data_IF_249065200103
#
_entry.id   IF_249065200103
#
_cell.length_a   1.000
_cell.length_b   1.000
_cell.length_c   1.000
_cell.angle_alpha   90.00
_cell.angle_beta   90.00
_cell.angle_gamma   90.00
#
_symmetry.space_group_name_H-M   'P 1'
#
loop_
_entity.id
_entity.type
_entity.pdbx_description
1 polymer ?
#
# COMPACT_ATOMS: atom_id res chain seq x y z
N UNK A 1 -17.73 17.12 -27.60
CA UNK A 1 -16.94 17.23 -26.59
C UNK A 1 -18.16 16.35 -25.47
N UNK A 2 -17.77 15.22 -24.99
CA UNK A 2 -18.78 14.89 -23.54
C UNK A 2 -17.80 15.54 -22.48
N UNK A 3 -19.51 16.56 -21.65
CA UNK A 3 -19.18 17.00 -20.58
C UNK A 3 -18.44 16.06 -19.48
N UNK A 4 -17.70 16.15 -18.22
CA UNK A 4 -17.18 15.79 -17.40
C UNK A 4 -18.30 14.95 -16.36
N UNK A 5 -19.42 15.49 -16.22
CA UNK A 5 -20.49 15.18 -15.85
C UNK A 5 -21.03 13.82 -16.50
N UNK A 6 -20.62 13.69 -17.87
CA UNK A 6 -21.88 12.59 -18.63
C UNK A 6 -20.80 11.18 -18.70
N UNK A 7 -19.67 12.14 -18.46
CA UNK A 7 -18.78 11.04 -18.60
C UNK A 7 -18.31 9.94 -17.35
N UNK A 8 -18.54 10.71 -16.46
CA UNK A 8 -18.81 9.81 -15.09
C UNK A 8 -20.27 9.48 -14.43
N UNK A 9 -21.17 9.58 -15.29
CA UNK A 9 -22.73 9.12 -15.51
C UNK A 9 -23.42 9.93 -14.72
N UNK A 10 -23.15 10.95 -13.57
CA UNK A 10 -23.74 11.37 -13.12
C UNK A 10 -24.29 12.65 -13.34
N UNK A 11 -25.48 13.87 -12.75
CA UNK A 11 -25.68 15.09 -12.57
C UNK A 11 -24.20 15.92 -12.12
N UNK A 12 -24.51 16.85 -12.92
CA UNK A 12 -23.88 18.27 -12.27
C UNK A 12 -23.72 18.77 -10.65
N UNK A 13 -22.93 18.33 -10.03
CA UNK A 13 -22.62 18.24 -8.40
C UNK A 13 -21.77 18.92 -8.09
N UNK A 14 -21.99 19.78 -6.70
CA UNK A 14 -20.87 20.11 -5.66
C UNK A 14 -20.29 19.51 -4.64
N UNK A 15 -20.95 17.79 -4.48
CA UNK A 15 -20.45 16.96 -3.84
C UNK A 15 -19.49 16.04 -4.09
N UNK A 16 -18.33 16.23 -3.14
CA UNK A 16 -17.23 15.44 -3.64
C UNK A 16 -17.24 14.01 -3.67
N UNK A 17 -18.16 13.78 -2.77
CA UNK A 17 -17.95 12.44 -2.05
C UNK A 17 -19.08 11.47 -3.57
N UNK A 18 -20.15 11.82 -3.67
CA UNK A 18 -20.53 12.00 -5.12
C UNK A 18 -19.93 11.51 -6.78
N UNK A 19 -19.04 12.50 -6.60
CA UNK A 19 -17.70 12.03 -7.91
C UNK A 19 -17.00 11.01 -7.29
N UNK A 20 -16.61 11.42 -6.40
CA UNK A 20 -15.59 9.99 -6.10
C UNK A 20 -16.57 8.75 -6.32
N UNK A 21 -17.13 8.27 -5.16
CA UNK A 21 -18.50 7.15 -5.70
C UNK A 21 -18.73 6.59 -6.98
N UNK A 22 -18.65 7.82 -8.59
CA UNK A 22 -18.91 7.79 -9.83
C UNK A 22 -18.02 6.98 -10.33
N UNK A 23 -16.96 7.80 -10.19
CA UNK A 23 -15.59 7.75 -10.65
C UNK A 23 -15.16 6.16 -10.50
N UNK A 24 -15.18 5.60 -8.96
CA UNK A 24 -14.59 4.47 -8.73
C UNK A 24 -15.87 3.27 -9.15
N UNK A 25 -16.83 3.53 -9.16
CA UNK A 25 -18.12 2.48 -9.64
C UNK A 25 -17.31 2.47 -11.72
N UNK A 26 -17.07 3.32 -12.36
CA UNK A 26 -16.39 3.15 -13.07
C UNK A 26 -15.00 2.73 -13.81
N UNK A 27 -14.20 2.67 -12.64
CA UNK A 27 -12.96 1.87 -13.09
C UNK A 27 -12.97 0.85 -13.39
N UNK A 28 -13.71 -0.19 -13.21
CA UNK A 28 -13.94 -1.47 -13.31
C UNK A 28 -14.23 -1.84 -14.63
N UNK A 29 -14.95 -0.53 -15.68
CA UNK A 29 -15.21 -0.83 -16.64
C UNK A 29 -14.12 0.18 -18.08
N UNK A 30 -13.48 0.45 -17.53
CA UNK A 30 -12.14 1.46 -18.34
C UNK A 30 -11.01 0.95 -17.66
N UNK A 31 -9.88 -0.52 -18.17
CA UNK A 31 -9.08 -1.17 -18.18
C UNK A 31 -8.32 -0.52 -18.96
N UNK A 32 -7.06 -0.12 -18.49
CA UNK A 32 -6.15 0.68 -19.23
C UNK A 32 -5.74 -0.46 -20.60
N UNK A 33 -5.52 -1.42 -20.21
CA UNK A 33 -4.76 -2.36 -20.68
C UNK A 33 -5.48 -2.92 -21.78
N UNK A 34 -7.10 -2.62 -21.98
CA UNK A 34 -8.04 -2.80 -23.01
C UNK A 34 -8.32 -1.58 -23.57
N UNK A 35 -8.68 -0.36 -22.96
CA UNK A 35 -9.11 0.84 -22.71
C UNK A 35 -8.08 2.58 -22.56
N UNK A 36 -6.59 2.22 -23.04
CA UNK A 36 -6.12 3.58 -22.04
C UNK A 36 -6.37 4.62 -22.02
N UNK A 37 -7.60 4.54 -23.79
CA UNK A 37 -7.74 6.11 -24.07
C UNK A 37 -9.16 6.67 -23.13
N UNK A 38 -10.25 5.53 -22.70
CA UNK A 38 -11.37 5.72 -22.49
C UNK A 38 -10.99 6.13 -20.67
N UNK A 39 -9.68 5.25 -19.50
CA UNK A 39 -9.19 5.90 -18.82
C UNK A 39 -8.85 6.58 -18.71
N UNK A 40 -8.10 7.52 -19.49
CA UNK A 40 -7.47 9.05 -19.74
C UNK A 40 -9.00 10.15 -19.65
N UNK A 41 -9.79 9.62 -20.81
CA UNK A 41 -11.02 10.24 -20.56
C UNK A 41 -11.90 10.60 -19.33
N UNK A 42 -11.70 9.21 -18.76
CA UNK A 42 -12.51 9.27 -17.19
C UNK A 42 -11.94 9.99 -15.97
N UNK A 43 -10.57 9.62 -16.17
CA UNK A 43 -9.76 10.73 -15.30
C UNK A 43 -9.99 12.15 -15.92
N UNK A 44 -9.62 12.72 -16.58
CA UNK A 44 -9.64 13.98 -17.04
C UNK A 44 -11.23 14.67 -16.61
N UNK A 45 -12.41 13.81 -16.64
CA UNK A 45 -13.60 13.72 -16.45
C UNK A 45 -13.87 14.07 -15.26
N UNK A 46 -13.51 13.24 -14.16
CA UNK A 46 -13.35 13.49 -12.38
C UNK A 46 -12.18 14.81 -12.12
N UNK A 47 -11.24 15.05 -12.87
CA UNK A 47 -10.39 16.39 -12.31
C UNK A 47 -11.52 17.65 -12.91
N UNK A 48 -11.79 16.90 -13.89
CA UNK A 48 -12.78 18.64 -14.07
C UNK A 48 -14.12 19.05 -13.70
N UNK A 49 -14.39 17.66 -13.13
CA UNK A 49 -15.86 17.91 -11.66
C UNK A 49 -14.92 18.52 -10.80
N UNK A 50 -13.99 18.26 -10.30
CA UNK A 50 -13.55 18.57 -9.06
C UNK A 50 -13.33 20.36 -9.18
N UNK A 51 -12.16 20.97 -10.45
CA UNK A 51 -11.95 21.71 -10.43
C UNK A 51 -13.16 23.03 -10.67
N UNK A 52 -14.29 22.51 -11.39
CA UNK A 52 -15.74 23.12 -11.44
C UNK A 52 -16.56 23.27 -9.91
N UNK A 53 -15.56 22.75 -8.77
CA UNK A 53 -16.37 23.43 -7.34
C UNK A 53 -15.18 24.16 -6.63
N UNK A 54 -13.74 24.77 -7.33
CA UNK A 54 -13.14 25.61 -6.57
C UNK A 54 -12.45 26.32 -7.77
N UNK A 55 -13.20 27.66 -7.35
CA UNK A 55 -12.66 28.75 -8.35
C UNK A 55 -10.99 28.96 -8.15
N UNK A 56 -10.43 29.69 -9.58
CA UNK A 56 -9.46 29.36 -10.43
C UNK A 56 -8.06 30.08 -9.79
N UNK A 57 -7.05 29.31 -9.12
CA UNK A 57 -5.03 29.83 -9.17
C UNK A 57 -5.00 28.53 -9.49
N UNK A 58 -4.18 28.47 -10.73
CA UNK A 58 -3.05 27.80 -11.21
C UNK A 58 -1.49 28.28 -10.93
N UNK A 59 -1.07 28.03 -9.71
CA UNK A 59 0.07 28.09 -9.39
C UNK A 59 0.75 26.58 -9.74
N UNK A 60 1.75 26.81 -10.10
CA UNK A 60 2.47 26.18 -10.02
C UNK A 60 2.68 24.97 -9.15
N UNK A 61 2.27 23.64 -8.78
CA UNK A 61 2.23 22.91 -7.38
C UNK A 61 3.19 22.25 -7.34
N UNK A 62 4.27 21.75 -6.66
CA UNK A 62 4.54 20.77 -6.03
C UNK A 62 3.67 19.61 -5.81
N UNK A 63 3.59 18.71 -6.73
CA UNK A 63 2.05 17.65 -6.58
C UNK A 63 2.25 17.46 -5.22
N UNK A 64 0.59 17.86 -4.84
CA UNK A 64 -0.32 17.39 -3.02
C UNK A 64 0.27 16.10 -2.88
N UNK A 65 0.73 15.86 -1.24
CA UNK A 65 0.38 14.41 -0.96
C UNK A 65 -1.13 14.43 -1.26
N UNK A 66 -2.29 14.62 -1.42
CA UNK A 66 -3.20 14.66 -1.58
C UNK A 66 -3.66 14.49 -3.21
N UNK A 67 -2.77 14.08 -3.95
CA UNK A 67 -3.48 13.88 -5.59
C UNK A 67 -4.07 12.39 -4.85
N UNK A 68 -5.56 12.33 -5.72
CA UNK A 68 -6.46 11.55 -6.08
C UNK A 68 -5.77 10.43 -6.48
N UNK A 69 -4.77 9.34 -6.76
CA UNK A 69 -4.20 8.25 -7.16
C UNK A 69 -2.86 7.99 -6.05
N UNK A 70 -2.81 9.12 -5.29
CA UNK A 70 -1.71 9.19 -3.71
C UNK A 70 -2.83 8.70 -2.97
N UNK A 71 -4.07 9.49 -3.05
CA UNK A 71 -4.99 8.40 -2.17
C UNK A 71 -5.42 7.31 -2.34
N UNK A 72 -6.22 7.04 -3.38
CA UNK A 72 -6.61 5.70 -3.92
C UNK A 72 -5.15 4.25 -3.10
N UNK A 73 -4.03 4.84 -3.78
CA UNK A 73 -3.33 3.73 -3.63
C UNK A 73 -2.69 3.55 -2.11
N UNK A 74 -2.73 4.69 -1.28
CA UNK A 74 -3.03 4.81 -0.03
C UNK A 74 -3.99 3.61 0.54
N UNK A 75 -5.26 4.49 0.23
CA UNK A 75 -6.50 3.15 0.80
C UNK A 75 -6.70 1.71 0.20
N UNK A 76 -6.11 1.42 -0.96
CA UNK A 76 -5.70 0.20 -1.26
C UNK A 76 -5.02 -0.78 -0.52
N UNK A 77 -3.34 0.19 -0.12
CA UNK A 77 -2.48 -0.76 0.71
C UNK A 77 -3.03 -0.40 2.09
N UNK A 78 -3.34 0.27 2.47
CA UNK A 78 -4.10 -0.04 3.83
C UNK A 78 -5.11 -1.00 3.66
N UNK A 79 -6.26 -1.36 2.98
CA UNK A 79 -7.10 -2.41 3.28
C UNK A 79 -6.31 -3.63 2.82
N UNK A 80 -5.12 -3.72 2.22
CA UNK A 80 -4.41 -4.80 2.12
C UNK A 80 -4.02 -5.30 3.06
N UNK A 81 -2.93 -4.29 4.42
CA UNK A 81 -2.77 -4.43 5.45
C UNK A 81 -3.06 -4.75 6.53
N UNK A 82 -4.62 -4.34 6.57
CA UNK A 82 -5.80 -4.16 7.66
C UNK A 82 -6.07 -6.09 7.45
N UNK A 83 -6.26 -6.25 6.37
CA UNK A 83 -6.62 -7.35 6.20
C UNK A 83 -6.42 -8.88 6.79
N UNK A 84 -7.00 -9.30 7.75
CA UNK A 84 -6.01 -10.56 8.34
C UNK A 84 -5.60 -11.58 7.20
N UNK A 85 -6.20 -12.20 6.33
CA UNK A 85 -5.68 -13.27 5.51
C UNK A 85 -5.12 -12.61 4.48
N UNK A 86 -5.56 -11.79 3.88
CA UNK A 86 -4.80 -10.99 2.59
C UNK A 86 -3.59 -10.49 2.85
N UNK A 87 -3.24 -9.87 3.96
CA UNK A 87 -1.51 -9.53 3.81
C UNK A 87 -0.69 -10.35 4.25
N UNK A 88 -1.12 -11.66 4.24
CA UNK A 88 -0.11 -12.93 4.84
C UNK A 88 -0.53 -13.98 3.26
N UNK A 89 -0.87 -13.30 2.29
CA UNK A 89 -0.98 -14.11 1.04
C UNK A 89 -0.24 -13.21 0.13
N UNK A 90 0.42 -13.71 -0.91
CA UNK A 90 1.55 -13.46 -1.74
C UNK A 90 0.76 -12.65 -3.38
N UNK A 91 -0.57 -13.28 -3.54
CA UNK A 91 -1.33 -13.54 -4.59
C UNK A 91 -2.02 -11.61 -4.45
N UNK A 92 -2.54 -11.14 -2.85
CA UNK A 92 -2.92 -10.25 -2.67
C UNK A 92 -2.05 -9.31 -2.87
N UNK A 93 -1.04 -9.52 -2.94
CA UNK A 93 0.19 -8.30 -2.73
C UNK A 93 0.44 -8.30 -4.46
N UNK A 94 0.09 -9.54 -5.28
CA UNK A 94 0.30 -9.15 -6.36
C UNK A 94 -0.62 -8.45 -7.09
N UNK A 95 -2.05 -8.55 -6.39
CA UNK A 95 -2.84 -7.77 -7.40
C UNK A 95 -2.87 -6.03 -6.74
N UNK A 96 -2.45 -6.14 -5.64
CA UNK A 96 -2.08 -4.30 -4.91
C UNK A 96 -0.75 -4.18 -6.25
N UNK A 97 0.21 -5.46 -6.71
CA UNK A 97 1.38 -4.42 -7.73
C UNK A 97 0.75 -3.92 -9.08
N UNK A 98 -0.50 -5.14 -9.10
CA UNK A 98 -1.00 -4.64 -10.43
C UNK A 98 -1.73 -3.32 -10.88
N UNK A 99 -1.88 -2.66 -9.28
CA UNK A 99 -2.61 -1.66 -9.26
C UNK A 99 -0.70 -0.56 -9.73
N UNK A 100 -0.25 -0.65 -8.78
CA UNK A 100 1.15 -0.04 -8.89
C UNK A 100 1.66 0.03 -10.84
N UNK A 101 1.25 -0.98 -10.85
CA UNK A 101 1.74 -1.57 -13.00
C UNK A 101 1.02 -0.24 -14.00
N UNK A 102 -0.11 -0.21 -13.07
CA UNK A 102 -0.96 1.09 -14.05
C UNK A 102 -0.56 2.25 -13.73
N UNK A 103 0.26 2.62 -12.94
CA UNK A 103 0.76 3.82 -12.81
C UNK A 103 2.03 4.46 -13.55
N UNK A 104 1.92 5.60 -14.12
CA UNK A 104 3.29 6.35 -14.67
C UNK A 104 4.78 5.87 -14.10
N UNK A 105 5.56 5.86 -14.80
CA UNK A 105 6.86 6.05 -14.65
C UNK A 105 7.51 7.13 -13.29
N UNK A 106 6.72 8.29 -13.70
CA UNK A 106 6.72 9.05 -12.71
C UNK A 106 6.70 9.33 -11.39
N UNK A 107 4.97 8.46 -11.32
CA UNK A 107 3.91 8.41 -9.99
C UNK A 107 4.98 6.71 -9.48
N UNK A 108 5.18 5.81 -9.99
CA UNK A 108 5.84 4.76 -9.51
C UNK A 108 7.05 5.22 -8.70
N UNK A 109 7.69 6.44 -9.01
CA UNK A 109 9.10 7.04 -8.63
C UNK A 109 8.59 7.46 -7.33
N UNK A 110 7.59 8.62 -7.08
CA UNK A 110 6.98 8.97 -6.20
C UNK A 110 6.15 8.65 -5.21
N UNK A 111 5.75 7.18 -5.48
CA UNK A 111 5.03 6.32 -4.68
C UNK A 111 6.69 5.30 -3.85
N UNK A 112 7.30 5.20 -3.88
CA UNK A 112 8.60 4.13 -3.64
C UNK A 112 8.68 4.19 -2.24
N UNK A 113 9.01 5.54 -1.90
CA UNK A 113 9.53 5.69 -0.52
C UNK A 113 8.25 5.75 0.76
N UNK A 114 7.05 6.17 0.37
CA UNK A 114 6.18 6.33 1.21
C UNK A 114 5.40 5.27 1.42
N UNK A 115 5.02 4.19 0.58
CA UNK A 115 5.09 3.09 0.85
C UNK A 115 5.97 2.06 1.79
N UNK A 116 7.36 1.98 1.27
CA UNK A 116 8.31 1.45 2.37
C UNK A 116 7.93 2.18 3.66
N UNK A 117 7.91 3.21 3.90
CA UNK A 117 7.41 4.09 5.03
C UNK A 117 6.09 3.57 6.00
N UNK A 118 5.13 3.38 4.87
CA UNK A 118 3.92 3.06 5.46
C UNK A 118 4.29 1.46 5.95
N UNK A 119 4.95 0.74 5.28
CA UNK A 119 5.44 -1.17 5.31
C UNK A 119 6.42 -1.08 6.67
N UNK A 120 7.44 0.01 6.95
CA UNK A 120 7.72 -0.47 8.22
C UNK A 120 7.21 0.00 9.15
N UNK A 121 6.41 0.60 9.35
CA UNK A 121 4.80 0.78 10.44
C UNK A 121 4.31 -0.07 10.74
N UNK A 122 4.37 -0.93 9.35
CA UNK A 122 3.39 -1.99 9.82
C UNK A 122 3.47 -3.55 10.35
N UNK A 123 3.44 -4.03 11.43
CA UNK A 123 3.60 -5.09 12.26
C UNK A 123 2.12 -5.60 12.38
N UNK A 124 1.85 -6.90 12.49
CA UNK A 124 2.53 -7.81 11.93
C UNK A 124 2.35 -8.20 10.31
N UNK A 125 3.88 -8.33 9.59
CA UNK A 125 4.17 -8.46 8.21
C UNK A 125 4.11 -9.66 7.23
N UNK A 126 3.84 -9.90 6.44
CA UNK A 126 5.11 -11.07 5.64
C UNK A 126 5.57 -10.60 5.23
N UNK A 127 7.26 -10.99 5.24
CA UNK A 127 8.43 -10.38 4.87
C UNK A 127 8.57 -11.06 3.28
N UNK A 128 7.75 -12.43 3.51
CA UNK A 128 8.13 -13.02 1.61
C UNK A 128 6.84 -12.28 0.80
N UNK A 129 5.96 -11.77 1.52
CA UNK A 129 4.67 -10.63 0.35
C UNK A 129 5.47 -9.32 0.11
N UNK A 130 6.04 -8.96 1.60
CA UNK A 130 6.65 -7.76 1.05
C UNK A 130 7.86 -7.55 0.18
N UNK A 131 8.63 -8.72 0.07
CA UNK A 131 9.86 -8.92 -1.11
C UNK A 131 9.07 -8.33 -1.94
N UNK A 132 8.13 -8.64 -2.65
CA UNK A 132 7.55 -8.80 -4.20
C UNK A 132 7.25 -7.43 -4.30
N UNK A 133 6.74 -6.20 -3.17
CA UNK A 133 6.64 -5.02 -3.45
C UNK A 133 8.21 -4.41 -3.21
N UNK A 134 8.55 -4.62 -2.49
CA UNK A 134 10.07 -4.35 -2.07
C UNK A 134 10.72 -4.68 -3.62
N UNK A 135 11.10 -5.35 -4.30
CA UNK A 135 11.32 -5.64 -5.93
C UNK A 135 11.24 -5.09 -6.88
N UNK A 136 9.57 -4.88 -6.66
CA UNK A 136 8.76 -3.78 -7.99
C UNK A 136 8.99 -2.92 -7.47
N UNK A 137 9.47 -2.57 -6.73
CA UNK A 137 9.93 -0.28 -6.20
C UNK A 137 11.07 -0.26 -6.36
N UNK A 138 12.06 -1.52 -7.10
CA UNK A 138 13.37 -1.62 -6.71
C UNK A 138 14.30 -0.92 -4.80
N UNK A 139 13.80 -0.92 -4.12
CA UNK A 139 14.13 -0.43 -2.73
C UNK A 139 15.52 -0.59 -2.40
N UNK A 140 16.26 -1.41 -3.11
CA UNK A 140 17.48 -1.56 -2.81
C UNK A 140 18.60 -1.13 -3.73
N UNK A 141 17.91 -0.46 -4.70
CA UNK A 141 18.24 0.61 -5.97
C UNK A 141 18.80 2.14 -5.91
N UNK A 142 17.91 2.67 -4.95
CA UNK A 142 17.70 4.36 -4.74
C UNK A 142 18.35 5.05 -3.67
N UNK A 143 18.96 5.56 -3.52
CA UNK A 143 19.88 6.35 -2.74
C UNK A 143 19.17 8.05 -2.42
N UNK A 144 18.20 8.58 -3.39
CA UNK A 144 17.63 9.77 -3.09
C UNK A 144 16.42 9.03 -2.35
N UNK A 145 16.65 8.89 -0.93
CA UNK A 145 15.46 8.64 -0.13
C UNK A 145 15.25 9.90 0.84
N UNK A 146 13.91 10.75 0.74
CA UNK A 146 13.90 11.86 1.26
C UNK A 146 12.91 11.47 2.21
N UNK A 147 12.01 10.41 2.47
CA UNK A 147 10.96 10.33 3.06
C UNK A 147 11.12 9.32 4.17
N UNK A 148 12.09 8.63 4.33
CA UNK A 148 13.00 7.14 5.51
C UNK A 148 14.42 7.31 5.63
N UNK A 149 14.73 6.62 6.89
CA UNK A 149 15.69 6.84 7.08
C UNK A 149 16.64 5.82 6.38
N UNK A 150 17.65 5.56 6.01
CA UNK A 150 18.67 5.08 5.45
C UNK A 150 19.15 3.76 6.10
N UNK A 151 18.94 4.22 7.25
CA UNK A 151 19.72 2.74 8.34
C UNK A 151 18.11 1.77 8.25
N UNK A 152 17.48 2.24 9.02
CA UNK A 152 15.48 2.02 8.77
C UNK A 152 15.15 0.74 7.92
N UNK A 153 15.91 1.12 6.42
CA UNK A 153 15.58 1.00 5.42
C UNK A 153 16.15 -0.48 4.74
N UNK A 154 17.42 -0.54 5.46
CA UNK A 154 18.82 -1.66 5.31
C UNK A 154 18.29 -2.95 6.20
N UNK A 155 17.77 -2.37 7.51
CA UNK A 155 17.05 -3.53 8.84
C UNK A 155 16.15 -4.00 7.98
N UNK A 156 15.51 -2.97 7.33
CA UNK A 156 13.95 -3.90 7.06
C UNK A 156 14.20 -5.08 5.46
N UNK A 157 15.39 -4.33 4.51
CA UNK A 157 15.78 -5.00 3.66
C UNK A 157 16.74 -6.56 4.30
N UNK A 158 17.14 -6.32 5.22
CA UNK A 158 17.50 -7.41 5.80
C UNK A 158 16.22 -8.74 6.39
N UNK A 159 15.65 -8.40 7.30
CA UNK A 159 14.51 -8.90 7.51
C UNK A 159 13.78 -9.16 6.24
N UNK A 160 13.81 -8.54 4.98
CA UNK A 160 13.34 -9.16 4.22
C UNK A 160 13.82 -10.26 3.19
N UNK A 161 15.38 -10.42 3.32
CA UNK A 161 16.36 -11.23 3.19
C UNK A 161 16.31 -12.78 3.89
N UNK A 162 16.26 -12.65 5.24
CA UNK A 162 15.68 -13.23 6.12
C UNK A 162 14.74 -14.16 6.07
N UNK A 163 13.26 -13.47 5.55
CA UNK A 163 11.79 -13.93 5.12
C UNK A 163 11.24 -14.62 6.19
N UNK A 164 10.07 -14.90 6.19
CA UNK A 164 9.04 -15.56 7.16
C UNK A 164 9.60 -15.95 8.54
N UNK A 165 9.20 -15.68 9.76
CA UNK A 165 9.39 -16.64 10.71
C UNK A 165 8.72 -18.16 10.51
N UNK A 166 7.86 -18.05 10.31
CA UNK A 166 7.27 -19.60 9.51
C UNK A 166 6.13 -19.49 8.79
N UNK A 167 5.57 -20.59 8.25
CA UNK A 167 4.26 -20.27 7.00
C UNK A 167 3.23 -19.57 7.80
N UNK A 168 3.10 -18.45 7.75
CA UNK A 168 1.28 -17.51 8.27
C UNK A 168 0.76 -17.93 7.70
N UNK A 169 0.65 -18.54 6.74
CA UNK A 169 -0.93 -19.21 6.28
C UNK A 169 -1.58 -20.37 7.09
N UNK A 170 -0.75 -21.06 8.24
CA UNK A 170 -0.87 -21.71 8.88
C UNK A 170 -1.78 -20.90 9.94
N UNK A 171 -1.92 -19.66 10.05
CA UNK A 171 -2.67 -18.71 10.67
C UNK A 171 -4.12 -18.06 10.49
N UNK A 172 -4.51 -18.81 9.00
CA UNK A 172 -5.55 -17.71 8.51
C UNK A 172 -7.03 -17.95 8.92
N UNK A 173 -7.02 -19.65 9.30
CA UNK A 173 -8.32 -19.94 10.33
C UNK A 173 -8.33 -19.19 11.65
N UNK A 174 -7.47 -18.98 12.19
CA UNK A 174 -7.76 -18.18 13.76
C UNK A 174 -8.11 -16.59 13.50
N UNK A 175 -8.69 -16.39 14.60
CA UNK A 175 -9.72 -14.55 14.29
C UNK A 175 -7.75 -14.03 14.18
N UNK A 176 -8.08 -12.21 14.16
CA UNK A 176 -6.93 -11.57 13.67
C UNK A 176 -6.19 -11.87 14.71
N UNK A 177 -6.71 -10.98 15.84
CA UNK A 177 -6.14 -10.80 17.00
C UNK A 177 -5.07 -12.20 17.77
N UNK A 178 -5.29 -13.14 17.45
CA UNK A 178 -4.48 -14.50 17.57
C UNK A 178 -3.87 -14.60 16.83
N UNK A 179 -4.26 -14.17 15.85
CA UNK A 179 -3.24 -14.15 14.56
C UNK A 179 -1.90 -13.33 14.66
N UNK A 180 -2.22 -12.12 15.04
CA UNK A 180 -1.05 -10.73 15.84
C UNK A 180 -0.05 -11.17 16.85
N UNK A 181 -0.86 -12.06 18.34
CA UNK A 181 -0.76 -12.34 18.84
C UNK A 181 0.50 -13.77 19.57
N UNK A 182 -0.22 -14.45 18.38
CA UNK A 182 0.94 -15.52 18.16
C UNK A 182 2.16 -15.09 17.01
N UNK A 183 2.19 -14.69 16.05
CA UNK A 183 3.30 -13.54 15.25
C UNK A 183 4.40 -12.55 16.40
N UNK A 184 3.45 -11.64 17.17
CA UNK A 184 4.56 -11.17 18.67
C UNK A 184 5.22 -11.86 19.28
N UNK A 185 4.52 -13.52 20.11
CA UNK A 185 4.82 -14.21 20.70
C UNK A 185 6.53 -14.51 19.77
N UNK A 186 6.39 -15.05 18.51
CA UNK A 186 7.00 -16.17 17.60
C UNK A 186 8.55 -14.61 17.66
N UNK A 187 8.19 -13.84 17.25
CA UNK A 187 9.23 -12.18 16.82
C UNK A 187 9.72 -11.86 18.01
N UNK A 188 9.56 -12.08 19.33
CA UNK A 188 9.63 -11.80 20.68
C UNK A 188 10.71 -13.05 20.96
N UNK A 189 10.12 -14.12 20.48
CA UNK A 189 11.03 -15.36 20.88
C UNK A 189 12.48 -15.31 20.33
N UNK A 190 12.57 -14.86 19.11
CA UNK A 190 13.58 -15.00 17.66
C UNK A 190 14.09 -13.79 18.37
N UNK A 191 14.16 -12.80 18.55
CA UNK A 191 14.65 -11.56 18.79
C UNK A 191 15.53 -11.62 20.27
N UNK A 192 15.06 -12.05 21.00
CA UNK A 192 15.42 -12.82 22.77
C UNK A 192 16.41 -13.62 22.16
N UNK A 193 16.36 -14.29 21.47
CA UNK A 193 17.73 -15.67 21.36
C UNK A 193 18.77 -15.13 20.71
N UNK A 194 18.26 -13.98 19.41
CA UNK A 194 19.76 -13.25 18.86
C UNK A 194 20.17 -11.95 19.35
N UNK A 195 19.42 -11.47 19.83
CA UNK A 195 19.93 -10.12 20.11
C UNK A 195 20.14 -10.42 22.09
N UNK A 196 19.43 -10.83 22.68
CA UNK A 196 19.34 -10.79 23.78
C UNK A 196 19.74 -12.28 24.50
N UNK A 197 20.63 -12.92 24.16
CA UNK A 197 20.07 -14.63 24.86
C UNK A 197 20.11 -14.92 26.24
N UNK A 198 20.99 -14.23 26.96
CA UNK A 198 20.76 -14.09 28.34
C UNK A 198 19.29 -13.79 28.95
N UNK A 199 18.55 -13.32 28.18
CA UNK A 199 17.23 -13.54 28.72
C UNK A 199 16.26 -14.63 28.12
N UNK A 200 16.52 -15.44 27.10
CA UNK A 200 15.85 -16.22 26.51
C UNK A 200 15.04 -17.35 27.64
N UNK A 201 16.48 -17.57 28.53
CA UNK A 201 15.64 -18.72 29.99
C UNK A 201 15.00 -18.16 30.69
N UNK A 202 14.65 -16.71 30.41
CA UNK A 202 13.37 -16.00 31.46
C UNK A 202 12.46 -15.79 30.87
N UNK A 203 12.29 -15.95 29.56
CA UNK A 203 11.13 -15.79 28.89
C UNK A 203 10.39 -16.83 28.51
N UNK A 204 11.52 -18.36 28.38
CA UNK A 204 10.84 -19.49 28.59
C UNK A 204 10.07 -19.38 29.46
N UNK A 205 11.06 -19.65 30.67
CA UNK A 205 10.21 -19.76 32.10
C UNK A 205 8.93 -19.42 32.47
N UNK A 206 8.94 -17.99 31.82
CA UNK A 206 7.99 -17.05 31.77
C UNK A 206 6.12 -17.63 30.93
N UNK A 207 6.77 -18.40 29.90
CA UNK A 207 5.74 -18.36 28.34
C UNK A 207 5.69 -19.22 27.96
N UNK A 208 6.89 -20.34 28.17
CA UNK A 208 6.84 -21.58 28.00
C UNK A 208 6.50 -22.87 28.65
N UNK A 209 5.06 -22.84 28.50
CA UNK A 209 4.38 -24.09 28.82
C UNK A 209 3.82 -25.41 27.99
#
# INVERSE_FOLDING_TARGET
MKTCWQVLGIEATTDTDAIRQAYLALLPSFHPETDPQGFKQLREAYENALQGTTSPAITVVDEDPDTPWVNYLREIFGDLLADGERRFQPQAWQEFIQQINKLSISQVEKSRWWLCAIAMKTFPISYSCLKLLSDRLAWEQGSDNRDVDAEEVEDLLFEIRRGDLFDYSLLLHLPVAVQNQTIAFYDALDNTFFEHPLYFAQLMAQHGA
#
